data_IF_091597960246
#
_entry.id   IF_091597960246
#
_cell.length_a   1.000
_cell.length_b   1.000
_cell.length_c   1.000
_cell.angle_alpha   90.00
_cell.angle_beta   90.00
_cell.angle_gamma   90.00
#
_symmetry.space_group_name_H-M   'P 1'
#
loop_
_entity.id
_entity.type
_entity.pdbx_description
1 polymer ?
#
# COMPACT_ATOMS: atom_id res chain seq x y z
N UNK A 1 -2.19 1.72 26.97
CA UNK A 1 -1.32 1.45 26.10
C UNK A 1 -0.38 2.66 25.38
N UNK A 2 0.58 2.91 25.31
CA UNK A 2 1.33 3.53 24.79
C UNK A 2 0.38 4.32 23.82
N UNK A 3 0.93 5.45 23.48
CA UNK A 3 0.27 6.37 22.49
C UNK A 3 0.78 5.84 21.08
N UNK A 4 2.29 5.79 21.06
CA UNK A 4 2.31 4.94 19.24
C UNK A 4 2.00 3.73 19.21
N UNK A 5 1.43 2.76 20.26
CA UNK A 5 0.54 1.42 19.61
C UNK A 5 -0.74 1.66 19.38
N UNK A 6 -1.30 2.66 19.98
CA UNK A 6 -2.74 3.18 19.42
C UNK A 6 -2.59 3.90 18.20
N UNK A 7 -2.26 4.58 18.01
CA UNK A 7 -1.73 5.34 16.25
C UNK A 7 -1.62 3.83 15.74
N UNK A 8 -0.71 3.27 15.95
CA UNK A 8 -0.67 1.87 15.35
C UNK A 8 -1.86 0.93 14.83
N UNK A 9 -2.72 0.42 15.81
CA UNK A 9 -3.66 0.36 16.17
C UNK A 9 -4.68 0.65 15.03
N UNK A 10 -5.12 2.44 15.12
CA UNK A 10 -6.22 2.79 14.72
C UNK A 10 -5.46 2.89 12.93
N UNK A 11 -4.47 2.87 12.80
CA UNK A 11 -3.70 3.03 11.13
C UNK A 11 -3.94 1.46 10.52
N UNK A 12 -4.27 0.35 11.36
CA UNK A 12 -3.96 -0.88 11.28
C UNK A 12 -6.08 -1.25 10.36
N UNK A 13 -6.56 -0.40 11.66
CA UNK A 13 -8.41 -0.88 11.64
C UNK A 13 -8.73 -0.56 10.59
N UNK A 14 -8.30 0.83 10.34
CA UNK A 14 -8.42 1.40 9.13
C UNK A 14 -7.97 1.65 7.75
N UNK A 15 -6.83 0.52 7.52
CA UNK A 15 -6.13 -0.32 6.20
C UNK A 15 -7.06 -1.09 6.10
N UNK A 16 -7.65 -2.04 7.23
CA UNK A 16 -8.35 -3.13 6.99
C UNK A 16 -9.98 -2.74 6.10
N UNK A 17 -10.23 -1.81 6.73
CA UNK A 17 -11.62 -1.26 6.27
C UNK A 17 -11.87 -0.47 4.90
N UNK A 18 -10.84 0.25 4.74
CA UNK A 18 -10.31 0.95 3.49
C UNK A 18 -10.44 0.15 2.56
N UNK A 19 -9.22 -0.81 3.00
CA UNK A 19 -8.64 -2.39 1.66
C UNK A 19 -9.47 -3.21 1.15
N UNK A 20 -10.90 -3.45 2.62
CA UNK A 20 -11.58 -4.47 2.85
C UNK A 20 -12.72 -3.63 1.86
N UNK A 21 -12.79 -2.51 2.12
CA UNK A 21 -14.20 -1.73 1.27
C UNK A 21 -14.15 -1.80 -0.23
N UNK A 22 -13.02 -1.31 -0.63
CA UNK A 22 -12.39 -1.61 -2.07
C UNK A 22 -12.55 -2.93 -2.98
N UNK A 23 -11.62 -4.49 -2.13
CA UNK A 23 -11.39 -5.27 -2.70
C UNK A 23 -13.25 -5.74 -2.74
N UNK A 24 -14.20 -5.28 -1.73
CA UNK A 24 -15.40 -5.84 -1.57
C UNK A 24 -15.71 -4.98 -3.03
N UNK A 25 -16.12 -4.08 -3.30
CA UNK A 25 -16.16 -3.77 -4.39
C UNK A 25 -15.74 -4.04 -5.89
N UNK A 26 -14.14 -4.05 -6.36
CA UNK A 26 -13.93 -5.33 -6.86
C UNK A 26 -14.40 -6.65 -7.41
N UNK A 27 -14.44 -7.39 -6.08
CA UNK A 27 -15.12 -8.71 -5.79
C UNK A 27 -16.90 -8.81 -6.36
N UNK A 28 -17.57 -7.53 -6.24
CA UNK A 28 -19.19 -7.28 -6.59
C UNK A 28 -18.84 -7.30 -8.16
N UNK A 29 -18.47 -6.12 -8.87
CA UNK A 29 -18.18 -5.76 -10.03
C UNK A 29 -17.62 -7.06 -10.82
N UNK A 30 -16.53 -8.05 -10.80
CA UNK A 30 -16.19 -9.23 -11.10
C UNK A 30 -17.32 -9.98 -11.29
N UNK A 31 -18.06 -10.04 -10.05
CA UNK A 31 -19.33 -11.26 -10.00
C UNK A 31 -20.72 -10.73 -11.04
N UNK A 32 -20.61 -9.34 -11.10
CA UNK A 32 -21.43 -8.66 -12.23
C UNK A 32 -21.30 -9.05 -13.58
N UNK A 33 -20.19 -9.35 -13.90
CA UNK A 33 -19.63 -9.48 -15.69
C UNK A 33 -19.26 -8.45 -15.80
N UNK A 34 -19.48 -7.07 -15.36
CA UNK A 34 -18.97 -5.73 -15.70
C UNK A 34 -17.55 -5.75 -15.27
N UNK A 35 -16.75 -5.52 -16.39
CA UNK A 35 -15.12 -4.84 -15.31
C UNK A 35 -15.15 -3.44 -15.99
N UNK A 36 -16.52 -2.60 -16.69
CA UNK A 36 -15.84 -1.42 -16.74
C UNK A 36 -16.11 -0.61 -15.89
N UNK A 37 -14.36 0.32 -15.44
CA UNK A 37 -14.56 1.55 -14.17
C UNK A 37 -13.58 0.55 -13.63
N UNK A 38 -13.44 -0.37 -13.28
CA UNK A 38 -12.29 -1.15 -12.76
C UNK A 38 -10.65 -0.04 -12.60
N UNK A 39 -10.79 0.06 -13.56
CA UNK A 39 -9.28 0.70 -13.76
C UNK A 39 -9.46 2.50 -13.08
N UNK A 40 -10.45 2.52 -13.07
CA UNK A 40 -10.77 3.63 -12.55
C UNK A 40 -10.31 4.08 -11.35
N UNK A 41 -11.64 3.14 -10.71
CA UNK A 41 -11.37 3.06 -9.45
C UNK A 41 -10.05 2.64 -8.79
N UNK A 42 -9.38 1.46 -9.43
CA UNK A 42 -7.82 1.36 -9.34
C UNK A 42 -6.95 2.73 -8.85
N UNK A 43 -7.09 3.37 -9.87
CA UNK A 43 -6.48 4.75 -9.89
C UNK A 43 -6.96 5.73 -8.55
N UNK A 44 -7.94 5.72 -8.60
CA UNK A 44 -8.42 6.43 -7.90
C UNK A 44 -8.37 5.83 -6.73
N UNK A 45 -8.35 4.85 -5.69
CA UNK A 45 -7.48 4.16 -4.83
C UNK A 45 -6.20 4.41 -4.66
N UNK A 46 -5.61 3.84 -5.78
CA UNK A 46 -3.87 4.31 -5.52
C UNK A 46 -3.77 6.10 -5.71
N UNK A 47 -4.34 6.54 -5.91
CA UNK A 47 -4.28 8.03 -5.98
C UNK A 47 -4.38 8.72 -4.18
N UNK A 48 -5.92 8.13 -4.13
CA UNK A 48 -6.34 8.86 -2.45
C UNK A 48 -5.76 8.08 -1.21
N UNK A 49 -4.66 7.00 -1.52
CA UNK A 49 -3.70 6.01 -0.41
C UNK A 49 -2.18 7.45 -0.61
N UNK A 50 -1.49 7.30 -1.83
CA UNK A 50 -0.73 8.32 -2.14
C UNK A 50 -0.91 9.74 -1.29
N UNK A 51 -2.09 9.89 -2.17
CA UNK A 51 -2.48 11.15 -1.32
C UNK A 51 -2.19 11.36 0.04
N UNK A 52 -3.27 10.40 0.51
CA UNK A 52 -3.45 10.77 2.47
C UNK A 52 -1.91 10.19 2.97
N UNK A 53 -0.91 9.54 2.18
CA UNK A 53 0.18 8.94 3.20
C UNK A 53 1.04 9.95 2.58
N UNK A 54 1.29 10.73 1.25
CA UNK A 54 2.15 12.68 1.50
C UNK A 54 1.56 13.65 2.59
N UNK A 55 0.06 13.41 2.84
CA UNK A 55 -0.53 14.42 3.84
C UNK A 55 -0.02 13.70 4.81
N UNK A 56 -0.08 13.20 5.47
CA UNK A 56 0.40 12.47 6.63
C UNK A 56 1.72 12.42 7.07
N UNK A 57 2.72 12.00 6.20
CA UNK A 57 4.03 12.26 6.00
C UNK A 57 4.68 13.54 6.08
N UNK A 58 4.06 14.69 5.47
CA UNK A 58 4.46 16.33 5.72
C UNK A 58 3.62 16.90 6.20
N UNK A 59 2.45 16.08 7.25
CA UNK A 59 2.32 16.65 8.61
C UNK A 59 3.60 16.68 9.96
N UNK A 60 3.97 15.20 9.59
CA UNK A 60 5.05 14.56 10.92
C UNK A 60 5.97 15.31 10.32
N UNK A 61 6.47 15.76 9.31
CA UNK A 61 8.00 16.29 8.77
C UNK A 61 7.80 17.41 9.53
N UNK A 62 6.77 18.05 9.02
CA UNK A 62 6.52 19.82 9.57
C UNK A 62 6.44 19.79 11.08
N UNK A 63 5.56 18.92 11.55
CA UNK A 63 5.88 18.82 13.22
C UNK A 63 7.12 18.88 13.80
N UNK A 64 7.46 17.68 13.16
CA UNK A 64 8.85 17.15 14.51
C UNK A 64 10.16 17.22 13.55
N UNK A 65 10.23 18.55 12.88
CA UNK A 65 11.39 19.33 12.16
C UNK A 65 12.66 19.26 12.59
N UNK A 66 12.67 19.37 14.42
CA UNK A 66 13.82 19.52 14.82
C UNK A 66 13.70 18.43 15.99
N UNK A 67 13.92 17.24 15.95
CA UNK A 67 14.03 16.23 16.69
C UNK A 67 14.07 14.46 16.14
N UNK A 68 15.31 14.78 14.77
CA UNK A 68 16.25 13.54 14.40
C UNK A 68 17.21 13.93 15.01
N UNK A 69 17.71 13.10 16.78
CA UNK A 69 19.30 12.33 16.92
C UNK A 69 19.29 11.05 16.51
N UNK A 70 20.06 11.01 15.80
CA UNK A 70 20.45 9.47 15.28
C UNK A 70 20.63 9.07 16.51
N UNK A 71 20.60 7.66 16.95
CA UNK A 71 20.48 7.04 17.92
C UNK A 71 21.75 5.59 17.28
N UNK A 72 22.81 5.99 17.76
CA UNK A 72 23.74 4.82 17.34
C UNK A 72 23.71 3.90 18.06
N UNK A 73 22.98 2.88 17.52
CA UNK A 73 23.13 1.71 17.87
C UNK A 73 24.20 0.51 16.57
N UNK A 74 24.45 -0.48 17.58
CA UNK A 74 26.03 -1.33 16.42
C UNK A 74 25.74 -1.49 14.76
N UNK A 75 26.68 -1.30 14.40
CA UNK A 75 26.95 -0.84 13.21
C UNK A 75 26.68 -1.85 11.59
N UNK A 76 26.71 -3.60 12.33
CA UNK A 76 26.26 -4.13 11.46
C UNK A 76 24.94 -4.56 11.35
N UNK A 77 24.60 -4.77 12.29
CA UNK A 77 22.66 -5.49 12.53
C UNK A 77 21.79 -4.94 12.07
N UNK A 78 21.94 -3.10 12.20
CA UNK A 78 21.28 -2.11 12.15
C UNK A 78 20.80 -1.96 10.47
N UNK A 79 22.28 -1.85 10.40
CA UNK A 79 22.46 -1.42 8.96
C UNK A 79 22.25 -2.33 7.81
N UNK A 80 21.86 -3.90 7.56
CA UNK A 80 21.42 -4.78 7.35
C UNK A 80 19.69 -5.26 7.63
N UNK A 81 19.32 -4.13 8.65
CA UNK A 81 18.00 -4.46 8.84
C UNK A 81 17.60 -3.56 8.01
N UNK A 82 18.14 -2.44 8.02
CA UNK A 82 17.31 -1.13 7.76
C UNK A 82 17.67 -0.69 5.84
N UNK A 83 18.58 -1.98 5.20
CA UNK A 83 18.93 -1.76 4.02
C UNK A 83 18.07 -2.97 3.59
N UNK A 84 17.34 -4.00 4.17
CA UNK A 84 16.31 -4.87 4.11
C UNK A 84 15.43 -4.20 3.97
N UNK A 85 14.80 -3.03 4.81
CA UNK A 85 13.43 -2.35 4.62
C UNK A 85 13.24 -1.38 3.19
N UNK A 86 14.52 -0.82 3.08
CA UNK A 86 14.86 0.11 1.61
C UNK A 86 14.73 -1.33 0.46
N UNK A 87 14.92 -2.13 0.51
CA UNK A 87 14.66 -3.18 -0.73
C UNK A 87 13.21 -3.70 -0.58
N UNK A 88 12.53 -3.94 0.41
CA UNK A 88 11.20 -4.23 0.76
C UNK A 88 10.03 -3.04 0.27
N UNK A 89 11.13 -1.46 0.74
CA UNK A 89 9.81 -0.35 -0.01
C UNK A 89 10.30 -0.16 -1.48
N UNK A 90 11.30 -0.33 -1.87
CA UNK A 90 11.45 -0.49 -3.29
C UNK A 90 11.26 -1.35 -4.03
N UNK A 91 10.39 -2.71 -3.76
CA UNK A 91 9.86 -3.60 -4.46
C UNK A 91 8.41 -3.20 -4.39
N UNK A 92 7.92 -3.10 -2.95
CA UNK A 92 6.37 -2.44 -2.68
C UNK A 92 6.19 -1.07 -4.39
N UNK A 93 6.87 -0.44 -4.08
CA UNK A 93 6.85 0.87 -5.45
C UNK A 93 7.02 0.05 -6.86
N UNK A 94 7.75 -1.05 -7.31
CA UNK A 94 8.05 -1.57 -8.25
C UNK A 94 6.53 -2.45 -8.58
N UNK A 95 6.25 -3.34 -7.39
CA UNK A 95 5.16 -3.63 -7.85
C UNK A 95 3.60 -3.01 -8.57
N UNK A 96 4.06 -1.87 -7.71
CA UNK A 96 2.66 -0.64 -7.64
C UNK A 96 2.84 -0.35 -8.98
N UNK A 97 3.91 0.31 -9.42
CA UNK A 97 4.39 0.92 -10.81
C UNK A 97 3.67 -0.56 -12.11
N UNK A 98 4.24 -1.59 -11.42
CA UNK A 98 3.94 -2.28 -12.83
C UNK A 98 1.98 -2.80 -13.22
N UNK A 99 1.70 -2.73 -11.07
CA UNK A 99 0.18 -2.76 -11.20
C UNK A 99 -0.76 -1.79 -12.11
N UNK A 100 -0.16 -0.50 -11.80
CA UNK A 100 -0.76 0.65 -12.59
C UNK A 100 -0.54 0.71 -14.61
N UNK A 101 0.57 0.15 -14.44
CA UNK A 101 0.98 -0.24 -16.07
C UNK A 101 0.07 -1.12 -16.56
N UNK A 102 -0.06 -2.19 -16.27
CA UNK A 102 -1.07 -2.51 -16.94
C UNK A 102 -2.29 -2.96 -16.22
N UNK A 103 -2.80 -1.68 -15.48
CA UNK A 103 -4.26 -1.36 -15.35
C UNK A 103 -4.52 -0.22 -16.34
N UNK A 104 -3.30 0.79 -16.95
CA UNK A 104 -3.17 1.86 -17.62
C UNK A 104 -4.02 1.86 -19.22
N UNK A 105 -3.92 0.75 -19.92
CA UNK A 105 -4.77 0.44 -21.26
C UNK A 105 -6.04 0.81 -21.14
N UNK A 106 -6.53 0.05 -19.75
CA UNK A 106 -8.23 0.07 -19.96
C UNK A 106 -8.98 1.31 -19.73
N UNK A 107 -7.88 2.47 -19.28
CA UNK A 107 -8.82 4.03 -18.83
C UNK A 107 -8.71 4.50 -20.41
N UNK A 108 -7.99 4.05 -21.68
CA UNK A 108 -7.67 4.83 -23.08
C UNK A 108 -9.04 3.81 -23.42
N UNK A 109 -9.80 2.57 -23.23
CA UNK A 109 -10.65 1.40 -23.94
C UNK A 109 -9.34 0.87 -24.89
N UNK A 110 -8.27 1.18 -24.98
CA UNK A 110 -7.57 -0.17 -25.29
C UNK A 110 -6.57 -0.79 -25.05
N UNK A 111 -6.30 -2.36 -25.61
CA UNK A 111 -5.33 -3.06 -25.52
C UNK A 111 -4.19 -3.74 -25.19
N UNK A 112 -3.93 -4.23 -24.11
CA UNK A 112 -2.78 -4.65 -23.93
C UNK A 112 -2.21 -5.68 -24.67
N UNK A 113 -1.21 -5.73 -25.99
CA UNK A 113 -0.69 -6.76 -26.76
C UNK A 113 -1.66 -7.80 -26.92
N UNK A 114 -2.95 -7.29 -27.68
CA UNK A 114 -4.22 -7.57 -27.94
C UNK A 114 -4.81 -8.84 -26.74
N UNK A 115 -4.71 -8.42 -25.33
CA UNK A 115 -5.43 -9.20 -24.69
C UNK A 115 -6.54 -8.30 -24.44
N UNK A 116 -7.83 -9.16 -23.97
CA UNK A 116 -8.91 -8.20 -23.03
C UNK A 116 -8.14 -7.87 -22.22
N UNK A 117 -9.03 -6.23 -22.30
CA UNK A 117 -8.68 -4.88 -21.32
C UNK A 117 -9.30 -5.83 -19.98
N UNK A 118 -9.86 -6.66 -19.89
CA UNK A 118 -10.24 -7.26 -17.91
C UNK A 118 -8.94 -8.00 -17.36
N UNK A 119 -7.94 -8.23 -18.24
CA UNK A 119 -6.99 -9.63 -17.75
C UNK A 119 -6.01 -8.73 -16.92
N UNK A 120 -5.41 -7.89 -17.68
CA UNK A 120 -4.89 -6.70 -17.27
C UNK A 120 -5.10 -6.10 -15.79
N UNK A 121 -6.63 -5.71 -16.28
CA UNK A 121 -7.07 -5.14 -14.91
C UNK A 121 -7.42 -6.12 -13.49
N UNK A 122 -7.71 -7.31 -13.87
CA UNK A 122 -7.32 -8.14 -12.79
C UNK A 122 -6.07 -8.36 -12.24
N UNK A 123 -5.00 -8.71 -12.99
CA UNK A 123 -3.58 -8.98 -12.26
C UNK A 123 -3.01 -7.66 -11.83
N UNK A 124 -3.59 -6.42 -12.55
CA UNK A 124 -3.24 -5.19 -11.41
C UNK A 124 -3.68 -5.17 -9.91
N UNK A 125 -4.83 -5.89 -10.45
CA UNK A 125 -6.04 -5.83 -8.79
C UNK A 125 -4.82 -6.95 -7.64
N UNK A 126 -4.65 -8.22 -8.10
CA UNK A 126 -3.99 -9.38 -7.78
C UNK A 126 -2.75 -8.53 -7.41
N UNK A 127 -2.10 -7.70 -7.45
CA UNK A 127 -0.62 -7.27 -7.32
C UNK A 127 -0.75 -6.27 -6.07
N UNK A 128 -1.97 -5.55 -6.65
CA UNK A 128 -2.43 -4.78 -5.54
C UNK A 128 -2.65 -5.29 -3.95
N UNK A 129 -3.46 -6.63 -4.04
CA UNK A 129 -3.64 -7.32 -3.05
C UNK A 129 -2.85 -8.01 -2.48
N UNK A 130 -1.78 -8.41 -3.02
CA UNK A 130 -0.55 -9.08 -2.47
C UNK A 130 0.50 -7.81 -1.76
N UNK A 131 0.62 -6.79 -2.06
CA UNK A 131 0.97 -5.50 -1.38
C UNK A 131 0.27 -5.35 -0.01
N UNK A 132 -1.06 -5.00 -0.40
CA UNK A 132 -2.11 -4.69 0.97
C UNK A 132 -1.53 -5.85 1.86
N UNK A 133 -1.90 -6.90 1.57
CA UNK A 133 -1.88 -8.01 2.81
C UNK A 133 -0.45 -8.30 3.46
N UNK A 134 0.26 -8.12 2.46
CA UNK A 134 1.91 -7.98 3.00
C UNK A 134 2.23 -6.66 3.79
N UNK A 135 1.20 -5.58 3.82
CA UNK A 135 1.39 -4.76 4.58
C UNK A 135 0.85 -4.56 5.57
N UNK A 136 -0.11 -5.20 5.80
CA UNK A 136 -1.33 -5.40 6.91
C UNK A 136 -0.47 -6.66 7.56
N UNK A 137 0.12 -7.39 7.16
CA UNK A 137 0.58 -8.29 7.96
C UNK A 137 1.78 -8.08 8.15
N UNK A 138 2.68 -7.33 7.96
CA UNK A 138 3.93 -6.13 8.23
C UNK A 138 3.54 -5.24 9.59
N UNK A 139 2.20 -4.34 9.47
CA UNK A 139 2.23 -3.90 10.69
C UNK A 139 1.39 -4.37 11.52
N UNK A 140 0.71 -5.48 11.52
CA UNK A 140 0.10 -6.52 12.54
C UNK A 140 1.56 -6.99 13.34
N UNK A 141 2.55 -7.89 12.80
CA UNK A 141 3.58 -8.36 13.21
C UNK A 141 4.80 -6.83 14.00
N UNK A 142 4.16 -5.85 13.78
CA UNK A 142 5.23 -4.77 14.10
C UNK A 142 4.26 -4.34 15.51
N UNK A 143 2.86 -4.42 15.33
CA UNK A 143 2.07 -4.15 16.91
C UNK A 143 2.17 -5.07 17.42
N UNK A 144 2.39 -6.70 17.40
CA UNK A 144 2.66 -7.95 18.04
C UNK A 144 4.35 -7.72 18.97
N UNK A 145 4.90 -7.87 17.66
CA UNK A 145 6.68 -7.32 18.68
C UNK A 145 6.88 -6.37 19.16
N UNK A 146 6.22 -5.22 19.32
CA UNK A 146 6.33 -4.08 20.30
C UNK A 146 6.74 -4.03 21.51
N UNK A 147 7.81 -3.46 21.96
CA UNK A 147 7.96 -3.94 23.76
C UNK A 147 6.60 -3.34 24.69
N UNK A 148 6.27 -4.28 25.48
CA UNK A 148 5.13 -4.11 26.25
C UNK A 148 5.30 -3.20 27.73
N UNK A 149 6.54 -1.87 27.23
CA UNK A 149 6.81 -1.21 28.60
C UNK A 149 6.01 0.29 28.43
#
# INVERSE_FOLDING_TARGET
MSHRKVHLWISLIVGVVVWGGYFAHVIQTLRGGDTGGLALWFFGALALVVGLEALATGVITWLFRRRARVLDDGPTLQAALQASHVALMLLIVMVLALAGLLALPALFGTNLIGMSSAVPVIAANVLLAMVVVTELVRAAFTLMLMPRR
#
